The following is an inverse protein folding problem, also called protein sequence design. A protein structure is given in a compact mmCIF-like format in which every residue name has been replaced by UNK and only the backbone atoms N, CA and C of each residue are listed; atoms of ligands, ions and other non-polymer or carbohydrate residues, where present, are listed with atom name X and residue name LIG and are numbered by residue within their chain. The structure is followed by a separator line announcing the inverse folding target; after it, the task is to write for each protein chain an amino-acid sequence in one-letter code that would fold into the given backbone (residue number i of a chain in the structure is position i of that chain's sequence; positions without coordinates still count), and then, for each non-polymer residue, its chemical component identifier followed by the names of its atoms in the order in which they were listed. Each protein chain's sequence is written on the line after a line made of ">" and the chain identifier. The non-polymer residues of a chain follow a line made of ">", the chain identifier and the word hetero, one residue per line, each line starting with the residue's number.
data_IF_558770863653
#
_entry.id   IF_558770863653
#
_cell.length_a   1.000
_cell.length_b   1.000
_cell.length_c   1.000
_cell.angle_alpha   90.00
_cell.angle_beta   90.00
_cell.angle_gamma   90.00
#
_symmetry.space_group_name_H-M   'P 1'
#
loop_
_entity.id
_entity.type
_entity.pdbx_description
1 polymer ?
#
# COMPACT_ATOMS: atom_id res chain seq x y z
N UNK A 1 -1.08 31.99 -16.36
CA UNK A 1 0.34 31.84 -16.98
C UNK A 1 1.07 32.33 -15.10
N UNK A 2 1.71 31.23 -14.82
CA UNK A 2 2.81 31.54 -14.31
C UNK A 2 3.44 32.18 -13.53
N UNK A 3 3.50 32.93 -12.19
CA UNK A 3 4.84 34.30 -12.48
C UNK A 3 5.85 33.86 -11.36
N UNK A 4 5.80 33.07 -10.92
CA UNK A 4 6.82 32.54 -10.11
C UNK A 4 6.76 31.07 -9.50
N UNK A 5 8.02 30.46 -9.11
CA UNK A 5 7.73 29.13 -8.48
C UNK A 5 8.64 28.86 -7.58
N UNK A 6 8.56 27.56 -6.67
CA UNK A 6 9.45 27.26 -5.38
C UNK A 6 8.92 26.16 -4.90
N UNK A 7 10.03 25.72 -4.76
CA UNK A 7 10.03 24.06 -4.37
C UNK A 7 9.21 23.79 -3.07
N UNK A 8 8.97 22.28 -2.50
CA UNK A 8 7.84 22.78 -0.94
C UNK A 8 9.44 22.42 -0.14
N UNK A 9 10.29 21.99 -0.65
CA UNK A 9 11.32 22.08 0.54
C UNK A 9 11.99 23.72 0.85
N UNK A 10 11.96 24.90 -0.03
CA UNK A 10 12.73 25.91 0.47
C UNK A 10 10.79 26.52 1.02
N UNK A 11 10.00 26.12 0.38
CA UNK A 11 8.57 26.57 0.82
C UNK A 11 8.83 26.88 2.54
N UNK A 12 8.81 25.28 2.55
CA UNK A 12 8.56 24.86 4.09
C UNK A 12 9.33 25.59 4.98
N UNK A 13 10.95 25.44 4.68
CA UNK A 13 11.94 25.95 5.23
C UNK A 13 11.76 27.44 5.36
N UNK A 14 10.87 28.04 5.16
CA UNK A 14 10.33 30.10 5.55
C UNK A 14 9.66 29.89 6.67
N UNK A 15 9.20 28.42 6.90
CA UNK A 15 8.20 28.56 8.52
C UNK A 15 9.52 28.29 9.53
N UNK A 16 9.13 29.21 10.43
CA UNK A 16 9.94 29.46 12.17
C UNK A 16 9.58 28.04 12.78
N UNK A 17 8.57 27.42 12.43
CA UNK A 17 8.12 26.29 13.25
C UNK A 17 7.64 25.50 12.41
N UNK A 18 7.98 24.31 12.43
CA UNK A 18 7.52 23.17 11.00
C UNK A 18 7.90 22.29 12.23
N UNK A 19 6.36 21.42 12.26
CA UNK A 19 5.94 19.96 12.08
C UNK A 19 5.17 19.47 11.15
N UNK A 20 5.18 17.72 11.35
CA UNK A 20 4.56 16.84 10.75
C UNK A 20 4.49 15.88 11.34
N UNK A 21 3.42 15.02 11.23
CA UNK A 21 3.33 13.51 11.05
C UNK A 21 3.48 12.75 9.80
N UNK A 22 3.85 11.28 10.19
CA UNK A 22 3.73 10.07 9.22
C UNK A 22 3.93 8.80 9.51
N UNK A 23 2.99 7.66 9.27
CA UNK A 23 3.67 6.49 9.79
C UNK A 23 5.01 6.05 9.15
N UNK A 24 5.86 6.77 8.47
CA UNK A 24 6.86 5.92 7.57
C UNK A 24 8.70 7.27 7.72
N UNK A 25 8.01 8.07 8.73
CA UNK A 25 9.04 9.12 9.06
C UNK A 25 10.67 8.64 9.21
N UNK A 26 10.43 7.42 10.30
CA UNK A 26 11.87 7.15 10.65
C UNK A 26 12.70 7.22 9.79
N UNK A 27 12.26 5.85 8.87
CA UNK A 27 13.88 5.77 7.68
C UNK A 27 14.18 6.78 6.63
N UNK A 28 13.58 8.08 6.73
CA UNK A 28 13.98 9.36 6.28
C UNK A 28 14.79 10.45 7.37
N UNK A 29 15.10 9.69 8.48
CA UNK A 29 15.30 10.77 9.44
C UNK A 29 16.13 11.47 8.89
N UNK A 30 17.23 11.23 8.25
CA UNK A 30 18.41 11.72 8.23
C UNK A 30 18.24 12.96 6.89
N UNK A 31 17.55 12.49 6.23
CA UNK A 31 16.84 13.63 5.39
C UNK A 31 16.09 15.14 5.60
N UNK A 32 15.29 14.63 6.69
CA UNK A 32 14.63 15.86 7.91
C UNK A 32 15.11 16.37 8.41
N UNK A 33 16.49 15.68 9.02
CA UNK A 33 17.46 16.36 9.48
C UNK A 33 17.94 17.28 9.30
N UNK A 34 18.55 17.08 7.60
CA UNK A 34 19.45 17.56 6.80
C UNK A 34 18.76 19.02 5.54
N UNK A 35 17.65 18.64 5.35
CA UNK A 35 16.88 19.66 4.70
C UNK A 35 16.45 20.79 5.54
N UNK A 36 15.43 20.15 6.84
CA UNK A 36 14.60 20.99 7.65
C UNK A 36 15.35 21.50 9.19
N UNK A 37 16.11 20.51 9.65
CA UNK A 37 16.92 20.64 10.65
C UNK A 37 15.76 20.42 11.72
N UNK A 38 14.80 19.45 11.33
CA UNK A 38 14.21 18.87 12.64
C UNK A 38 14.02 17.28 12.50
N UNK A 39 13.88 16.55 13.97
CA UNK A 39 14.10 15.09 14.78
C UNK A 39 12.57 14.05 14.20
N UNK A 40 12.89 13.21 13.98
CA UNK A 40 12.08 12.09 13.97
C UNK A 40 11.41 11.54 15.24
N UNK A 41 10.72 12.41 15.70
CA UNK A 41 10.13 11.58 17.27
C UNK A 41 9.48 10.21 16.82
N UNK A 42 9.40 8.52 17.00
CA UNK A 42 8.64 7.59 17.56
C UNK A 42 7.78 8.10 18.31
N UNK A 43 6.34 8.25 18.22
CA UNK A 43 5.39 7.65 18.92
C UNK A 43 5.17 6.31 19.31
N UNK A 44 4.98 5.68 20.23
CA UNK A 44 4.54 4.24 20.23
C UNK A 44 2.73 4.30 20.04
N UNK A 45 2.60 3.53 19.33
CA UNK A 45 1.11 2.70 19.06
C UNK A 45 0.31 2.97 20.50
N UNK A 46 -0.86 3.38 20.52
CA UNK A 46 -1.86 3.28 22.13
C UNK A 46 -1.93 1.54 22.28
N UNK A 47 -2.26 0.62 20.92
CA UNK A 47 -2.45 -0.88 21.20
C UNK A 47 -1.38 -1.65 20.62
N UNK A 48 -0.94 -2.52 21.10
CA UNK A 48 -0.29 -3.33 20.34
C UNK A 48 -0.40 -3.62 19.18
N UNK A 49 0.56 -3.78 17.72
CA UNK A 49 0.48 -3.86 16.76
C UNK A 49 0.20 -5.67 16.54
N UNK A 50 -1.14 -5.52 16.00
CA UNK A 50 -1.66 -6.95 15.56
C UNK A 50 -0.95 -7.34 14.21
N UNK A 51 -0.24 -6.54 13.40
CA UNK A 51 0.35 -7.34 12.05
C UNK A 51 1.23 -8.24 12.10
N UNK A 52 1.16 -9.09 11.38
CA UNK A 52 1.93 -10.19 11.37
C UNK A 52 2.70 -10.34 10.03
N UNK A 53 3.92 -10.60 10.65
CA UNK A 53 4.64 -9.79 8.97
C UNK A 53 5.64 -11.35 8.46
N UNK A 54 5.13 -12.37 7.21
CA UNK A 54 5.88 -13.06 6.70
C UNK A 54 7.05 -12.82 6.26
N UNK A 55 8.10 -13.68 6.28
CA UNK A 55 9.11 -14.15 5.47
C UNK A 55 8.82 -13.60 3.82
N UNK A 56 9.90 -13.49 2.94
CA UNK A 56 9.43 -13.25 1.95
C UNK A 56 9.93 -14.92 1.11
N UNK A 57 9.00 -14.94 -0.04
CA UNK A 57 9.11 -15.96 -0.41
C UNK A 57 9.78 -15.70 -2.28
N UNK A 58 10.63 -16.62 -2.39
CA UNK A 58 11.55 -16.44 -3.53
C UNK A 58 11.22 -17.74 -4.47
N UNK A 59 10.85 -17.09 -5.93
CA UNK A 59 10.98 -17.95 -6.93
C UNK A 59 11.45 -18.00 -8.29
N UNK A 60 12.02 -18.59 -8.82
CA UNK A 60 12.49 -19.22 -9.86
C UNK A 60 12.06 -18.18 -11.54
N UNK A 61 10.94 -17.52 -11.08
CA UNK A 61 10.29 -17.04 -12.34
C UNK A 61 9.77 -15.91 -11.96
N UNK A 62 9.35 -15.13 -12.90
CA UNK A 62 8.03 -14.23 -12.95
C UNK A 62 6.99 -14.62 -12.59
N UNK A 63 6.50 -15.96 -13.71
CA UNK A 63 5.67 -16.20 -13.96
C UNK A 63 5.06 -17.48 -13.08
N UNK A 64 5.76 -18.25 -12.47
CA UNK A 64 5.92 -18.76 -11.13
C UNK A 64 5.75 -18.08 -10.06
N UNK A 65 5.99 -16.93 -9.42
CA UNK A 65 5.40 -15.86 -8.78
C UNK A 65 3.99 -15.46 -8.41
N UNK A 66 3.79 -14.94 -9.93
CA UNK A 66 2.07 -14.69 -10.48
C UNK A 66 1.42 -15.72 -10.38
N UNK A 67 1.91 -16.53 -10.74
CA UNK A 67 1.02 -17.69 -10.35
C UNK A 67 0.71 -18.47 -8.77
N UNK A 68 1.89 -18.00 -8.05
CA UNK A 68 1.60 -18.69 -6.66
C UNK A 68 0.66 -17.18 -5.92
N UNK A 69 0.82 -16.00 -6.69
CA UNK A 69 -0.03 -14.90 -5.75
C UNK A 69 -1.32 -14.77 -6.26
N UNK A 70 -1.57 -15.71 -7.54
CA UNK A 70 -3.18 -15.73 -8.20
C UNK A 70 -3.91 -17.11 -7.21
N UNK A 71 -3.11 -18.07 -6.96
CA UNK A 71 -3.61 -19.20 -6.36
C UNK A 71 -3.76 -18.62 -4.34
N UNK A 72 -2.93 -17.87 -3.77
CA UNK A 72 -3.17 -17.17 -2.55
C UNK A 72 -4.14 -16.39 -2.24
N UNK A 73 -4.56 -15.84 -3.55
CA UNK A 73 -5.47 -14.64 -3.70
C UNK A 73 -6.54 -15.28 -3.77
N UNK A 74 -7.03 -16.53 -4.74
CA UNK A 74 -7.98 -17.37 -5.11
C UNK A 74 -8.49 -17.96 -3.46
N UNK A 75 -7.51 -18.63 -3.03
CA UNK A 75 -7.54 -19.11 -1.95
C UNK A 75 -8.22 -18.32 -0.69
N UNK A 76 -7.64 -17.31 -0.36
CA UNK A 76 -8.43 -16.33 0.66
C UNK A 76 -9.38 -16.02 0.53
N UNK A 77 -9.92 -15.33 -1.37
CA UNK A 77 -10.92 -14.83 -1.59
C UNK A 77 -12.50 -16.20 -1.20
N UNK A 78 -11.75 -17.31 -1.40
CA UNK A 78 -12.69 -18.28 -1.18
C UNK A 78 -13.33 -18.54 0.17
N UNK A 79 -12.24 -18.49 1.35
CA UNK A 79 -12.55 -18.32 2.17
C UNK A 79 -13.16 -17.00 3.03
N UNK A 80 -13.67 -16.05 2.12
CA UNK A 80 -13.54 -14.50 2.33
C UNK A 80 -12.96 -13.45 3.09
N UNK A 81 -11.37 -13.61 3.04
CA UNK A 81 -10.55 -13.16 3.74
C UNK A 81 -10.09 -12.00 2.36
N UNK A 82 -10.26 -10.55 2.76
CA UNK A 82 -9.91 -9.40 2.16
C UNK A 82 -8.45 -9.53 1.95
N UNK A 83 -8.13 -9.49 0.01
CA UNK A 83 -6.85 -9.34 -0.25
C UNK A 83 -6.52 -7.95 -0.79
N UNK A 84 -5.01 -7.21 -0.66
CA UNK A 84 -4.84 -6.14 -1.08
C UNK A 84 -3.03 -6.31 -1.73
N UNK A 85 -3.32 -6.68 -2.90
CA UNK A 85 -1.87 -6.48 -3.73
C UNK A 85 -1.13 -5.83 -4.41
N UNK A 86 -0.01 -5.56 -3.55
CA UNK A 86 0.71 -4.60 -4.16
C UNK A 86 2.04 -4.51 -5.33
N UNK A 87 1.57 -3.73 -6.19
CA UNK A 87 2.62 -3.72 -7.47
C UNK A 87 3.19 -2.29 -7.57
N UNK A 88 4.10 -2.63 -8.54
CA UNK A 88 4.70 -1.28 -8.31
C UNK A 88 4.86 -0.45 -10.20
N UNK A 89 4.61 -1.18 -10.34
CA UNK A 89 4.04 -0.74 -11.85
C UNK A 89 2.85 -0.89 -12.49
N UNK A 90 2.09 0.22 -13.18
CA UNK A 90 0.79 -0.28 -14.09
C UNK A 90 0.80 -1.30 -14.94
N UNK A 91 1.53 -1.91 -15.83
CA UNK A 91 1.31 -2.79 -16.59
C UNK A 91 1.43 -4.30 -15.48
N UNK A 92 2.34 -4.25 -14.58
CA UNK A 92 2.52 -5.47 -13.51
C UNK A 92 0.74 -5.61 -12.95
N UNK A 93 -0.35 -4.67 -12.78
CA UNK A 93 -1.69 -4.73 -11.84
C UNK A 93 -1.99 -4.59 -13.31
N UNK A 94 -2.07 -4.76 -14.37
CA UNK A 94 -2.99 -5.22 -15.47
C UNK A 94 -2.84 -6.62 -15.73
N UNK A 95 -1.54 -7.39 -15.75
CA UNK A 95 -1.14 -8.37 -16.05
C UNK A 95 -1.85 -9.34 -14.94
N UNK A 96 -1.87 -8.94 -13.93
CA UNK A 96 -2.18 -9.50 -11.90
C UNK A 96 -3.78 -9.51 -12.43
N UNK A 97 -4.21 -8.69 -12.99
CA UNK A 97 -6.21 -8.72 -13.18
C UNK A 97 -6.11 -9.45 -14.49
N UNK A 98 -5.70 -9.42 -15.34
CA UNK A 98 -6.10 -10.59 -16.75
C UNK A 98 -6.08 -11.92 -16.06
N UNK A 99 -4.95 -12.39 -15.37
CA UNK A 99 -4.98 -13.65 -14.26
C UNK A 99 -6.04 -14.23 -13.27
N UNK A 100 -6.50 -12.75 -12.79
CA UNK A 100 -7.40 -12.81 -11.68
C UNK A 100 -8.72 -13.48 -12.39
N UNK A 101 -9.15 -12.55 -13.03
CA UNK A 101 -10.14 -12.83 -14.26
C UNK A 101 -10.07 -14.06 -14.57
N UNK A 102 -9.15 -14.67 -15.36
CA UNK A 102 -8.95 -15.92 -15.62
C UNK A 102 -9.36 -17.30 -14.47
N UNK A 103 -9.18 -16.23 -13.44
CA UNK A 103 -9.28 -17.49 -11.98
C UNK A 103 -10.55 -17.55 -11.74
N UNK A 104 -11.65 -16.43 -11.85
CA UNK A 104 -12.24 -16.41 -11.81
C UNK A 104 -12.93 -15.40 -10.51
N UNK A 105 -11.76 -14.81 -10.20
CA UNK A 105 -11.79 -14.00 -8.88
C UNK A 105 -12.03 -12.18 -8.97
N UNK A 106 -13.21 -12.17 -8.45
CA UNK A 106 -13.93 -10.60 -8.79
C UNK A 106 -12.72 -9.34 -8.11
N UNK A 107 -12.44 -9.04 -8.87
CA UNK A 107 -11.45 -7.68 -7.87
C UNK A 107 -11.09 -6.29 -8.60
N UNK A 108 -11.29 -5.04 -7.74
CA UNK A 108 -10.86 -4.07 -8.21
C UNK A 108 -9.46 -3.19 -8.38
N UNK A 109 -9.07 -2.64 -9.27
CA UNK A 109 -7.90 -2.54 -9.62
C UNK A 109 -7.36 -0.90 -9.38
N UNK A 110 -6.34 -0.62 -8.46
CA UNK A 110 -6.94 0.77 -7.97
C UNK A 110 -4.78 1.72 -8.77
N UNK A 111 -5.04 2.12 -9.69
CA UNK A 111 -3.93 2.81 -10.21
C UNK A 111 -3.95 3.97 -10.99
N UNK A 112 -2.92 4.67 -11.47
CA UNK A 112 -3.08 6.13 -11.92
C UNK A 112 -4.28 6.45 -13.25
N UNK A 113 -5.02 5.38 -13.73
CA UNK A 113 -5.87 5.74 -14.53
C UNK A 113 -7.27 5.91 -13.85
N UNK A 114 -7.24 5.45 -12.35
CA UNK A 114 -8.79 5.09 -11.72
C UNK A 114 -9.04 6.18 -11.09
N UNK A 115 -8.19 6.93 -10.79
CA UNK A 115 -8.93 7.82 -9.49
C UNK A 115 -9.90 8.22 -8.98
N UNK A 116 -10.81 8.59 -9.95
CA UNK A 116 -11.97 9.06 -9.64
C UNK A 116 -12.85 7.95 -8.93
N UNK A 117 -11.81 6.73 -9.01
CA UNK A 117 -12.83 5.95 -7.87
C UNK A 117 -12.12 5.21 -6.71
N UNK A 118 -11.16 5.93 -6.43
CA UNK A 118 -10.35 5.63 -5.91
C UNK A 118 -10.65 5.19 -4.30
N UNK A 119 -11.61 6.75 -3.68
CA UNK A 119 -11.68 6.40 -2.24
C UNK A 119 -12.98 5.88 -2.07
N UNK A 120 -13.64 5.09 -3.29
CA UNK A 120 -15.01 4.08 -3.29
C UNK A 120 -14.17 3.04 -3.20
N UNK A 121 -13.09 2.55 -4.37
CA UNK A 121 -12.38 1.16 -3.96
C UNK A 121 -12.22 1.05 -2.40
N UNK A 122 -10.85 2.17 -1.96
CA UNK A 122 -10.77 1.99 -0.47
C UNK A 122 -11.29 1.52 0.28
N UNK A 123 -12.69 2.50 0.58
CA UNK A 123 -13.78 1.86 1.64
C UNK A 123 -14.16 0.58 1.53
N UNK A 124 -14.03 -0.16 0.55
CA UNK A 124 -14.43 -1.43 -0.03
C UNK A 124 -13.15 -2.22 0.35
N UNK A 125 -12.46 -2.09 0.21
CA UNK A 125 -10.59 -2.88 0.45
C UNK A 125 -10.90 -3.60 1.23
N UNK A 126 -11.39 -3.49 2.37
CA UNK A 126 -11.32 -4.41 4.08
C UNK A 126 -12.46 -5.01 4.40
N UNK A 127 -13.27 -5.02 3.27
CA UNK A 127 -14.83 -5.96 3.45
C UNK A 127 -14.60 -7.20 2.87
N UNK A 128 -15.18 -8.02 3.68
CA UNK A 128 -15.41 -9.40 3.49
C UNK A 128 -14.84 -9.55 1.59
N UNK A 129 -14.40 -10.76 1.44
CA UNK A 129 -14.57 -11.22 0.42
C UNK A 129 -13.73 -10.31 -1.39
N UNK A 130 -13.41 -8.85 -0.40
CA UNK A 130 -12.72 -7.63 -1.41
C UNK A 130 -11.34 -8.43 -2.10
N UNK A 131 -10.65 -8.26 -2.94
CA UNK A 131 -9.51 -8.95 -3.82
C UNK A 131 -9.40 -7.33 -4.24
N UNK A 132 -8.39 -6.23 -3.77
CA UNK A 132 -7.62 -5.25 -4.36
C UNK A 132 -6.18 -5.09 -4.99
N UNK A 133 -6.44 -5.03 -5.69
CA UNK A 133 -4.81 -4.61 -6.83
C UNK A 133 -4.42 -3.20 -6.82
N UNK A 134 -3.73 -2.45 -6.11
CA UNK A 134 -2.86 -1.35 -5.92
C UNK A 134 -1.70 -1.39 -6.48
N UNK A 135 -1.45 -0.22 -7.43
CA UNK A 135 0.33 0.20 -7.68
C UNK A 135 0.41 1.01 -5.93
N UNK A 136 2.04 1.02 -6.00
CA UNK A 136 2.40 1.68 -4.70
C UNK A 136 2.16 3.14 -4.39
N UNK A 137 1.61 3.92 -5.52
CA UNK A 137 1.53 5.26 -5.20
C UNK A 137 0.08 5.33 -5.14
N UNK A 138 -0.89 4.72 -5.28
CA UNK A 138 -2.13 4.25 -4.85
C UNK A 138 -3.15 4.46 -3.57
N UNK A 139 -3.94 4.95 -3.05
CA UNK A 139 -4.78 4.81 -1.86
C UNK A 139 -3.43 5.15 -0.90
N UNK A 140 -2.52 6.38 -1.02
CA UNK A 140 -1.62 6.49 0.09
C UNK A 140 -2.04 7.01 1.06
N UNK A 141 -2.21 7.22 2.63
CA UNK A 141 -2.50 8.16 3.61
C UNK A 141 -3.99 7.78 3.85
N UNK A 142 -4.46 7.19 2.97
CA UNK A 142 -6.09 6.75 3.38
C UNK A 142 -6.21 5.31 4.36
N UNK A 143 -6.73 5.46 5.28
CA UNK A 143 -7.35 4.20 6.41
C UNK A 143 -8.16 3.17 5.62
N UNK A 144 -7.75 1.79 5.56
CA UNK A 144 -8.84 0.60 4.98
C UNK A 144 -9.26 0.07 6.31
N UNK A 145 -10.31 0.33 6.41
CA UNK A 145 -11.29 -0.07 7.95
C UNK A 145 -11.60 -1.98 7.33
N UNK A 146 -11.27 -2.44 8.50
CA UNK A 146 -12.09 -3.84 8.09
C UNK A 146 -13.41 -4.16 8.49
N UNK A 147 -14.09 -4.71 7.64
CA UNK A 147 -15.60 -5.11 7.28
C UNK A 147 -15.98 -6.13 8.86
N UNK A 148 -16.79 -6.33 8.90
CA UNK A 148 -17.32 -6.94 10.36
C UNK A 148 -17.17 -8.69 9.87
N UNK A 149 -16.71 -9.22 10.93
CA UNK A 149 -15.98 -10.56 11.08
C UNK A 149 -14.79 -10.78 9.93
N UNK A 150 -14.38 -9.85 9.56
CA UNK A 150 -13.14 -9.89 8.91
C UNK A 150 -11.80 -10.28 10.06
N UNK A 151 -11.91 -9.53 10.74
CA UNK A 151 -10.84 -9.36 11.71
C UNK A 151 -10.83 -11.34 11.98
N UNK A 152 -11.43 -12.08 12.57
CA UNK A 152 -11.58 -13.54 12.66
C UNK A 152 -11.18 -14.27 11.48
N UNK A 153 -11.05 -13.95 10.30
CA UNK A 153 -10.98 -14.55 9.40
C UNK A 153 -9.52 -13.94 9.06
N UNK A 154 -8.37 -13.20 9.93
CA UNK A 154 -6.92 -13.16 10.24
C UNK A 154 -7.08 -11.52 9.54
N UNK A 155 -7.72 -10.46 8.90
CA UNK A 155 -7.74 -9.38 8.83
C UNK A 155 -7.74 -9.40 7.27
N UNK A 156 -7.15 -7.84 7.17
CA UNK A 156 -6.68 -7.78 5.69
C UNK A 156 -5.23 -8.61 5.28
N UNK A 157 -5.25 -9.25 4.54
CA UNK A 157 -3.87 -9.95 3.58
C UNK A 157 -3.19 -8.96 2.85
N UNK A 158 -2.34 -8.27 2.72
CA UNK A 158 -1.02 -8.02 2.35
C UNK A 158 0.08 -8.86 1.32
N UNK A 159 -0.17 -8.47 -0.01
CA UNK A 159 1.07 -9.45 -0.93
C UNK A 159 1.59 -8.10 -1.22
N UNK A 160 2.77 -8.13 -0.90
CA UNK A 160 3.82 -7.30 -1.98
C UNK A 160 4.29 -8.21 -3.15
N UNK A 161 4.09 -8.10 -4.13
CA UNK A 161 4.70 -8.47 -5.35
C UNK A 161 6.40 -8.35 -5.60
N UNK A 162 6.98 -6.87 -4.85
CA UNK A 162 8.13 -7.14 -5.00
C UNK A 162 8.79 -5.86 -4.28
N UNK A 163 9.92 -5.80 -3.78
CA UNK A 163 10.50 -5.15 -2.87
C UNK A 163 10.51 -3.48 -3.73
N UNK A 164 10.53 -2.50 -2.95
CA UNK A 164 10.64 -1.20 -3.50
C UNK A 164 12.09 -0.79 -3.24
N UNK A 165 12.83 0.22 -4.05
CA UNK A 165 14.20 0.38 -3.68
C UNK A 165 13.99 1.74 -1.98
N UNK A 166 12.54 2.11 -2.02
CA UNK A 166 12.38 3.15 -0.71
C UNK A 166 11.96 2.33 0.15
N UNK A 167 12.65 1.91 1.13
CA UNK A 167 12.15 1.26 2.89
C UNK A 167 10.37 2.02 2.91
N UNK A 168 10.31 3.20 2.87
CA UNK A 168 9.31 4.06 3.41
C UNK A 168 7.77 3.36 2.87
N UNK A 169 8.35 2.58 1.12
CA UNK A 169 7.26 2.08 0.53
C UNK A 169 6.91 0.68 0.89
N UNK A 170 8.06 0.22 1.36
CA UNK A 170 7.75 -1.18 2.04
C UNK A 170 7.19 -1.54 3.82
N UNK A 171 7.37 -0.21 4.26
CA UNK A 171 6.73 -0.34 5.44
C UNK A 171 4.96 0.03 5.32
#
# INVERSE_FOLDING_TARGET
>A
KTSASITYQNLFRMYKKLSGMTGTGKTEEEEFREIYNIRVIPIPTNRPVARIDHPDLLYPSLESKFRAVVEDVKERYQKGQPVLVGTVAVETSDYLSKKLVAAGVPHEVLNAKNHYKEAQIIMNAGQRGAVTIATNMAGRGTDIKLGEGVRELGGLCVIGTERHESRRIDN
#
